data_IF_989567849468
#
_entry.id   IF_989567849468
#
_cell.length_a   1.000
_cell.length_b   1.000
_cell.length_c   1.000
_cell.angle_alpha   90.00
_cell.angle_beta   90.00
_cell.angle_gamma   90.00
#
_symmetry.space_group_name_H-M   'P 1'
#
loop_
_entity.id
_entity.type
_entity.pdbx_description
1 polymer ?
#
# COMPACT_ATOMS: atom_id res chain seq x y z
N UNK A 1 -4.78 8.89 -28.78
CA UNK A 1 -6.15 7.22 -29.52
C UNK A 1 -6.03 7.31 -31.00
N UNK A 2 -5.75 8.42 -31.76
CA UNK A 2 -5.54 8.03 -33.37
C UNK A 2 -4.89 7.19 -34.46
N UNK A 3 -3.82 6.50 -33.23
CA UNK A 3 -3.13 5.38 -33.90
C UNK A 3 -3.55 4.16 -33.57
N UNK A 4 -4.87 4.33 -33.05
CA UNK A 4 -5.84 2.76 -32.64
C UNK A 4 -6.36 2.25 -34.29
N UNK A 5 -6.02 1.23 -34.64
CA UNK A 5 -6.61 0.85 -35.78
C UNK A 5 -8.32 0.80 -35.64
N UNK A 6 -8.85 0.45 -36.28
CA UNK A 6 -10.98 0.67 -36.03
C UNK A 6 -11.12 -0.80 -35.37
N UNK A 7 -11.71 -0.93 -34.38
CA UNK A 7 -12.03 -1.96 -33.58
C UNK A 7 -11.14 -2.36 -32.66
N UNK A 8 -9.85 -1.41 -32.71
CA UNK A 8 -8.82 -1.89 -31.11
C UNK A 8 -8.93 -1.55 -29.91
N UNK A 9 -10.23 -0.34 -29.39
CA UNK A 9 -10.68 -0.08 -27.94
C UNK A 9 -12.04 -0.36 -28.57
N UNK A 10 -12.49 -1.15 -27.64
CA UNK A 10 -13.71 -1.19 -27.00
C UNK A 10 -14.20 -2.17 -26.01
N UNK A 11 -15.55 -1.95 -25.67
CA UNK A 11 -16.13 -2.68 -24.30
C UNK A 11 -17.58 -2.50 -24.41
N UNK A 12 -18.19 -3.56 -23.88
CA UNK A 12 -19.63 -3.77 -24.31
C UNK A 12 -20.25 -2.85 -23.00
N UNK A 13 -19.42 -2.44 -21.79
CA UNK A 13 -19.52 -1.47 -20.76
C UNK A 13 -19.57 0.17 -20.90
N UNK A 14 -18.41 0.12 -21.85
CA UNK A 14 -17.76 1.60 -22.42
C UNK A 14 -18.94 2.64 -22.75
N UNK A 15 -19.01 3.51 -21.87
CA UNK A 15 -19.95 4.62 -21.83
C UNK A 15 -21.16 4.47 -20.88
N UNK A 16 -21.33 3.46 -20.36
CA UNK A 16 -22.60 3.21 -19.38
C UNK A 16 -22.40 4.63 -18.14
N UNK A 17 -24.50 4.86 -18.31
CA UNK A 17 -24.62 5.73 -17.95
C UNK A 17 -24.28 6.03 -16.08
N UNK A 18 -24.46 4.40 -15.50
CA UNK A 18 -24.25 4.86 -14.06
C UNK A 18 -22.46 4.76 -14.22
N UNK A 19 -21.89 3.90 -14.67
CA UNK A 19 -20.71 4.33 -14.63
C UNK A 19 -19.79 5.12 -14.76
N UNK A 20 -20.42 6.13 -15.48
CA UNK A 20 -19.95 7.32 -16.00
C UNK A 20 -20.35 8.38 -15.20
N UNK A 21 -21.80 8.38 -14.15
CA UNK A 21 -22.07 9.11 -12.95
C UNK A 21 -21.49 8.63 -12.03
N UNK A 22 -20.72 7.66 -11.37
CA UNK A 22 -19.70 7.05 -10.20
C UNK A 22 -18.27 7.86 -10.53
N UNK A 23 -18.17 7.92 -12.06
CA UNK A 23 -16.46 8.31 -12.66
C UNK A 23 -16.68 9.66 -12.31
N UNK A 24 -17.56 10.98 -12.95
CA UNK A 24 -17.79 11.83 -11.81
C UNK A 24 -17.86 12.30 -10.70
N UNK A 25 -18.70 11.59 -9.75
CA UNK A 25 -18.80 11.66 -8.25
C UNK A 25 -16.96 11.08 -7.58
N UNK A 26 -16.57 10.35 -8.49
CA UNK A 26 -15.15 10.07 -7.99
C UNK A 26 -14.35 11.32 -7.93
N UNK A 27 -14.29 12.00 -8.87
CA UNK A 27 -13.47 13.19 -9.54
C UNK A 27 -13.90 14.24 -8.43
N UNK A 28 -14.86 14.44 -8.34
CA UNK A 28 -15.26 15.44 -7.53
C UNK A 28 -15.10 15.12 -6.11
N UNK A 29 -15.15 14.07 -5.77
CA UNK A 29 -15.07 13.81 -4.36
C UNK A 29 -12.97 13.55 -3.95
N UNK A 30 -12.35 13.72 -5.46
CA UNK A 30 -10.99 13.75 -4.81
C UNK A 30 -10.78 15.21 -4.40
N UNK A 31 -11.16 15.93 -5.20
CA UNK A 31 -11.42 17.89 -5.08
C UNK A 31 -12.06 18.12 -4.04
N UNK A 32 -12.98 17.65 -4.11
CA UNK A 32 -13.59 18.05 -2.43
C UNK A 32 -13.23 17.90 -1.18
N UNK A 33 -13.05 16.73 -1.11
CA UNK A 33 -12.27 15.96 0.18
C UNK A 33 -10.83 16.05 0.51
N UNK A 34 -10.06 16.48 -0.25
CA UNK A 34 -8.70 16.64 -0.22
C UNK A 34 -7.92 15.60 -0.73
N UNK A 35 -8.28 14.35 -1.28
CA UNK A 35 -7.74 13.16 -1.03
C UNK A 35 -6.52 13.22 -1.55
N UNK A 36 -5.71 13.88 -2.47
CA UNK A 36 -4.35 14.09 -2.63
C UNK A 36 -3.65 14.61 -1.88
N UNK A 37 -3.93 14.97 -0.52
CA UNK A 37 -3.34 15.55 0.20
C UNK A 37 -3.21 14.82 1.17
N UNK A 38 -4.23 14.12 1.73
CA UNK A 38 -4.64 12.88 2.73
C UNK A 38 -3.71 11.47 2.13
N UNK A 39 -4.05 11.34 0.65
CA UNK A 39 -2.83 10.42 0.36
C UNK A 39 -1.34 10.77 0.67
N UNK A 40 -0.57 11.97 0.28
CA UNK A 40 0.94 12.79 0.67
C UNK A 40 1.15 12.53 2.45
N UNK A 41 0.07 12.71 3.29
CA UNK A 41 0.19 12.52 4.73
C UNK A 41 0.20 10.99 4.78
N UNK A 42 -0.62 10.29 4.12
CA UNK A 42 -0.55 8.67 4.60
C UNK A 42 1.35 8.15 4.41
N UNK A 43 1.55 8.51 3.29
CA UNK A 43 2.93 8.52 2.68
C UNK A 43 4.06 8.84 3.75
N UNK A 44 3.62 10.38 4.44
CA UNK A 44 4.63 10.79 5.19
C UNK A 44 4.53 9.88 6.51
N UNK A 45 3.14 9.53 7.06
CA UNK A 45 3.36 8.97 8.13
C UNK A 45 4.29 7.39 8.22
N UNK A 46 3.80 6.86 6.95
CA UNK A 46 4.38 5.73 7.41
C UNK A 46 5.98 5.12 6.84
N UNK A 47 6.37 6.51 5.84
CA UNK A 47 7.38 7.04 5.99
C UNK A 47 8.59 7.11 7.35
N UNK A 48 7.92 7.91 8.29
CA UNK A 48 8.28 9.17 9.76
C UNK A 48 8.44 7.37 10.25
N UNK A 49 7.56 6.58 10.35
CA UNK A 49 7.21 5.50 11.17
C UNK A 49 7.94 4.15 10.98
N UNK A 50 8.64 4.04 9.69
CA UNK A 50 9.91 2.68 10.11
C UNK A 50 10.86 3.72 9.92
N UNK A 51 11.16 5.22 9.59
CA UNK A 51 12.51 5.66 10.17
C UNK A 51 13.06 5.75 11.80
N UNK A 52 11.73 5.88 12.43
CA UNK A 52 11.85 6.02 13.74
C UNK A 52 12.06 4.47 14.39
N UNK A 53 11.45 3.81 13.65
CA UNK A 53 11.58 2.26 14.04
C UNK A 53 12.46 1.47 13.00
N UNK A 54 13.42 2.04 12.44
CA UNK A 54 14.35 1.39 11.70
C UNK A 54 15.18 0.15 11.95
N UNK A 55 14.83 -0.77 11.28
CA UNK A 55 15.43 -2.40 11.50
C UNK A 55 16.06 -2.59 10.00
N UNK A 56 17.45 -3.15 10.44
CA UNK A 56 18.25 -3.95 9.12
C UNK A 56 17.80 -4.96 8.20
N UNK A 57 16.43 -5.79 8.47
CA UNK A 57 16.09 -6.49 7.71
C UNK A 57 14.84 -5.73 7.00
N UNK A 58 15.18 -4.50 6.82
CA UNK A 58 13.64 -3.71 6.18
C UNK A 58 14.63 -2.77 5.30
N UNK A 59 15.32 -3.92 3.63
CA UNK A 59 15.95 -2.89 2.71
C UNK A 59 15.68 -1.74 2.41
N UNK A 60 14.52 -1.49 1.92
CA UNK A 60 14.00 -0.33 1.03
C UNK A 60 12.39 -0.13 2.07
N UNK A 61 11.83 1.45 2.17
CA UNK A 61 10.60 1.43 2.00
C UNK A 61 10.35 2.32 0.71
N UNK A 62 9.48 2.30 0.16
CA UNK A 62 9.09 2.55 -1.03
C UNK A 62 7.96 2.80 -1.05
N UNK A 63 6.92 3.96 -2.29
CA UNK A 63 5.75 3.99 -2.77
C UNK A 63 5.23 5.64 -3.08
N UNK A 64 4.52 5.98 -3.42
CA UNK A 64 3.69 7.31 -3.46
C UNK A 64 2.43 6.96 -2.98
N UNK A 65 1.89 8.20 -2.58
CA UNK A 65 0.68 8.54 -1.43
C UNK A 65 0.58 7.24 -0.74
N UNK A 66 -0.71 6.94 -0.41
CA UNK A 66 -0.96 5.79 0.08
C UNK A 66 -0.83 4.35 -0.75
N UNK A 67 -0.26 3.86 -1.63
CA UNK A 67 0.44 2.68 -1.97
C UNK A 67 1.90 2.92 -1.74
N UNK A 68 2.22 2.81 -0.60
CA UNK A 68 4.20 1.90 -0.08
C UNK A 68 3.69 0.49 0.62
N UNK A 69 5.10 0.55 0.47
CA UNK A 69 5.55 -0.74 0.59
C UNK A 69 7.00 -0.89 1.62
N UNK A 70 7.61 -2.17 2.08
CA UNK A 70 8.61 -2.42 3.09
C UNK A 70 9.05 -3.89 2.16
N UNK A 71 10.32 -3.61 2.08
CA UNK A 71 11.22 -4.87 1.14
C UNK A 71 12.03 -5.85 2.60
N UNK A 72 11.61 -6.54 2.52
CA UNK A 72 12.55 -7.59 3.69
C UNK A 72 13.32 -8.08 2.77
N UNK A 73 14.63 -8.23 3.70
CA UNK A 73 15.85 -9.27 3.31
C UNK A 73 16.44 -9.64 4.59
N UNK A 74 17.59 -10.74 4.19
CA UNK A 74 18.24 -11.50 5.14
C UNK A 74 19.53 -10.11 5.23
N UNK A 75 20.07 -9.66 6.92
CA UNK A 75 20.76 -8.20 6.84
C UNK A 75 22.46 -9.09 6.61
N UNK A 76 22.26 -10.79 7.07
CA UNK A 76 23.93 -10.74 6.44
C UNK A 76 24.07 -11.13 5.16
N UNK A 77 23.08 -11.33 4.12
CA UNK A 77 23.24 -11.76 2.93
C UNK A 77 22.93 -10.47 1.92
N UNK A 78 21.89 -9.89 2.12
CA UNK A 78 21.26 -8.93 1.23
C UNK A 78 19.87 -9.71 0.70
N UNK A 79 20.20 -10.56 0.66
CA UNK A 79 19.00 -11.72 -0.27
C UNK A 79 17.72 -11.59 0.20
N UNK A 80 16.56 -11.68 -0.74
CA UNK A 80 15.07 -11.68 -0.54
C UNK A 80 14.46 -12.27 0.70
N UNK A 81 13.83 -12.06 1.63
CA UNK A 81 13.00 -12.65 2.96
C UNK A 81 11.74 -12.78 2.66
N UNK A 82 11.42 -14.01 2.06
CA UNK A 82 10.24 -14.22 2.02
C UNK A 82 9.60 -15.15 3.20
N UNK A 83 10.00 -15.71 3.77
CA UNK A 83 9.84 -16.42 5.36
C UNK A 83 9.99 -15.30 6.26
N UNK A 84 10.71 -14.75 6.45
CA UNK A 84 10.16 -13.28 7.40
C UNK A 84 9.11 -12.47 6.91
N UNK A 85 8.46 -12.13 5.74
CA UNK A 85 7.83 -11.27 4.89
C UNK A 85 6.15 -12.50 5.16
N UNK A 86 6.42 -13.90 5.59
CA UNK A 86 4.88 -14.88 5.49
C UNK A 86 4.64 -14.53 7.01
N UNK A 87 6.17 -14.35 7.98
CA UNK A 87 5.75 -14.14 9.40
C UNK A 87 5.01 -13.55 9.57
N UNK A 88 5.79 -12.41 9.15
CA UNK A 88 5.01 -10.83 9.62
C UNK A 88 3.88 -10.52 9.28
N UNK A 89 3.32 -11.04 8.03
CA UNK A 89 1.82 -10.71 7.83
C UNK A 89 1.39 -11.79 8.02
N UNK A 90 1.09 -12.92 8.83
CA UNK A 90 0.72 -14.09 9.93
C UNK A 90 0.29 -13.17 11.39
N UNK A 91 1.50 -12.77 11.78
CA UNK A 91 1.14 -12.39 12.93
C UNK A 91 0.69 -10.93 13.04
N UNK A 92 0.47 -9.90 12.09
CA UNK A 92 -0.29 -8.93 12.02
C UNK A 92 -1.48 -9.16 11.50
N UNK A 93 -2.13 -10.08 10.94
CA UNK A 93 -3.21 -10.89 10.44
C UNK A 93 -3.71 -11.07 11.96
N UNK A 94 -3.19 -11.99 12.19
CA UNK A 94 -3.55 -12.35 14.01
C UNK A 94 -3.83 -11.40 14.95
N UNK A 95 -3.10 -10.01 14.74
CA UNK A 95 -3.63 -8.72 15.70
C UNK A 95 -4.94 -8.08 14.49
N UNK A 96 -5.19 -8.68 13.68
CA UNK A 96 -6.60 -7.86 13.22
C UNK A 96 -6.00 -7.10 12.09
N UNK A 97 -5.22 -6.85 11.61
CA UNK A 97 -4.40 -5.52 10.26
C UNK A 97 -4.47 -6.95 9.33
N UNK A 98 -4.65 -6.52 8.18
CA UNK A 98 -4.71 -7.03 6.71
C UNK A 98 -3.84 -6.52 5.86
N UNK A 99 -2.59 -6.88 5.65
CA UNK A 99 -1.93 -6.41 4.72
C UNK A 99 -1.61 -7.36 3.79
N UNK A 100 -1.42 -7.14 2.65
CA UNK A 100 -0.91 -8.06 0.93
C UNK A 100 1.12 -8.09 0.95
N UNK A 101 1.22 -9.58 1.07
CA UNK A 101 2.29 -9.78 0.68
C UNK A 101 2.30 -9.73 -1.38
N UNK A 102 3.73 -9.12 -1.71
CA UNK A 102 3.90 -8.98 -3.16
C UNK A 102 5.23 -9.34 -3.21
N UNK A 103 5.76 -8.94 -4.43
CA UNK A 103 7.10 -8.75 -5.08
C UNK A 103 7.41 -10.26 -6.11
N UNK A 104 8.66 -10.15 -6.74
CA UNK A 104 8.39 -11.15 -7.40
C UNK A 104 9.23 -12.19 -6.71
N UNK A 105 9.97 -11.89 -5.25
CA UNK A 105 10.44 -13.06 -4.77
C UNK A 105 9.36 -12.98 -2.82
N UNK A 106 8.06 -12.76 -3.76
CA UNK A 106 7.36 -12.74 -1.98
C UNK A 106 8.47 -11.82 -0.95
N UNK A 107 9.21 -10.93 -0.75
CA UNK A 107 9.95 -10.24 0.14
C UNK A 107 9.51 -8.95 0.25
N UNK A 108 7.80 -8.82 0.03
CA UNK A 108 7.55 -7.16 0.13
C UNK A 108 6.19 -7.67 0.93
N UNK A 109 5.92 -6.55 1.86
CA UNK A 109 4.50 -5.95 2.18
C UNK A 109 3.82 -4.51 1.93
N UNK A 110 3.10 -5.12 1.15
CA UNK A 110 2.65 -3.26 0.91
C UNK A 110 1.50 -2.84 1.34
N UNK A 111 1.32 -1.99 1.69
CA UNK A 111 0.43 -0.87 2.82
C UNK A 111 -0.95 -0.21 1.37
N UNK A 112 -1.61 -0.31 1.74
CA UNK A 112 -3.26 0.33 1.13
C UNK A 112 -4.18 0.49 1.56
N UNK A 113 -3.95 1.54 2.58
CA UNK A 113 -4.94 2.03 3.73
C UNK A 113 -5.74 3.10 2.52
N UNK A 114 -7.67 3.31 3.38
CA UNK A 114 -8.24 4.30 2.98
C UNK A 114 -7.73 5.00 3.01
N UNK A 115 -7.76 6.07 1.86
CA UNK A 115 -7.32 7.83 1.91
C UNK A 115 -8.53 8.85 3.14
N UNK A 116 -9.40 7.18 3.52
CA UNK A 116 -10.36 8.65 4.93
C UNK A 116 -9.51 7.80 6.20
N UNK A 117 -8.65 7.02 6.12
CA UNK A 117 -8.49 6.27 7.50
C UNK A 117 -7.60 7.73 8.52
N UNK A 118 -8.07 7.65 9.71
CA UNK A 118 -8.21 8.42 10.36
C UNK A 118 -6.07 7.83 11.03
N UNK A 119 -5.66 8.99 11.17
CA UNK A 119 -3.86 8.95 11.12
C UNK A 119 -3.87 7.99 12.53
N UNK A 120 -4.77 7.96 13.66
CA UNK A 120 -4.23 7.33 15.05
C UNK A 120 -4.45 5.79 14.75
N UNK A 121 -5.34 5.59 13.79
CA UNK A 121 -6.19 3.96 13.32
C UNK A 121 -4.62 3.76 12.40
N UNK A 122 -3.88 4.65 11.72
CA UNK A 122 -3.01 4.12 10.61
C UNK A 122 -1.83 3.85 11.17
N UNK A 123 -1.48 4.81 12.12
CA UNK A 123 -0.12 4.56 13.22
C UNK A 123 -0.48 2.98 13.94
N UNK A 124 -1.19 2.81 14.69
CA UNK A 124 -1.87 1.45 15.36
C UNK A 124 -1.48 0.16 14.29
N UNK A 125 -2.09 0.31 13.31
CA UNK A 125 -1.87 -0.74 12.19
C UNK A 125 -0.71 -0.89 11.88
N UNK A 126 0.34 0.15 11.53
CA UNK A 126 1.51 -0.06 11.77
C UNK A 126 2.82 0.04 12.84
N UNK A 127 2.00 -0.04 13.98
CA UNK A 127 2.64 -0.35 15.29
C UNK A 127 2.81 -1.79 15.40
N UNK A 128 1.50 -2.38 15.09
CA UNK A 128 1.58 -3.88 14.43
C UNK A 128 2.27 -4.43 14.39
N UNK A 129 2.84 -3.81 12.88
CA UNK A 129 3.62 -4.58 11.59
C UNK A 129 5.15 -4.62 12.75
N UNK A 130 5.77 -3.08 13.41
CA UNK A 130 6.94 -3.33 14.33
C UNK A 130 7.14 -4.07 15.01
N UNK A 131 5.80 -4.66 15.69
CA UNK A 131 5.54 -5.61 17.10
C UNK A 131 6.29 -7.28 16.35
N UNK A 132 5.27 -7.04 15.28
CA UNK A 132 5.39 -8.46 14.42
C UNK A 132 6.75 -8.80 13.83
N UNK A 133 7.42 -7.70 13.63
CA UNK A 133 8.97 -7.56 13.09
C UNK A 133 9.46 -8.27 14.14
N UNK A 134 9.44 -7.36 15.26
CA UNK A 134 10.32 -7.38 16.88
C UNK A 134 9.98 -8.91 17.01
N UNK A 135 9.30 -9.35 17.09
CA UNK A 135 9.11 -10.78 17.12
C UNK A 135 9.09 -12.15 16.31
N UNK A 136 9.45 -11.62 15.57
CA UNK A 136 9.97 -12.81 14.39
C UNK A 136 11.50 -12.82 14.31
#
# INVERSE_FOLDING_TARGET
MDSVHPGGLGGTYGGNPVATAAALAVFEAVEEDGLLEKARRIEQVIREHFEQNADDRIAEVRGRGAMMAIEFVDPATGEPDATLTATVAAAVRAAGVILLTCGTYGNVVRFLPPLTIGEDLLKEGLSEVTKALQSA
#
